data_IF_071609597415
#
_entry.id   IF_071609597415
#
_cell.length_a   1.000
_cell.length_b   1.000
_cell.length_c   1.000
_cell.angle_alpha   90.00
_cell.angle_beta   90.00
_cell.angle_gamma   90.00
#
_symmetry.space_group_name_H-M   'P 1'
#
loop_
_entity.id
_entity.type
_entity.pdbx_description
1 polymer ?
#
# COMPACT_ATOMS: atom_id res chain seq x y z
N UNK A 1 0.38 -9.97 -34.48
CA UNK A 1 0.03 -10.14 -33.14
C UNK A 1 0.85 -9.58 -32.01
N UNK A 2 2.40 -10.39 -31.89
CA UNK A 2 3.42 -9.51 -30.79
C UNK A 2 3.26 -7.83 -30.65
N UNK A 3 3.06 -7.26 -31.51
CA UNK A 3 2.76 -5.64 -31.72
C UNK A 3 1.97 -5.44 -30.92
N UNK A 4 0.87 -5.83 -31.02
CA UNK A 4 -1.01 -5.64 -30.42
C UNK A 4 -0.51 -5.72 -28.28
N UNK A 5 0.47 -6.95 -28.32
CA UNK A 5 0.35 -7.27 -26.97
C UNK A 5 1.38 -6.46 -26.17
N UNK A 6 2.32 -6.24 -26.97
CA UNK A 6 3.28 -5.12 -27.07
C UNK A 6 3.07 -3.82 -25.87
N UNK A 7 2.04 -3.15 -27.62
CA UNK A 7 0.96 -2.20 -26.85
C UNK A 7 0.03 -1.60 -26.03
N UNK A 8 -0.77 -2.98 -25.68
CA UNK A 8 -1.43 -3.43 -24.52
C UNK A 8 -0.74 -3.29 -23.23
N UNK A 9 0.89 -4.35 -23.34
CA UNK A 9 1.04 -3.76 -21.81
C UNK A 9 2.43 -3.31 -21.21
N UNK A 10 2.44 -1.91 -22.71
CA UNK A 10 3.23 -0.58 -22.30
C UNK A 10 3.17 -0.01 -21.30
N UNK A 11 2.39 0.19 -20.70
CA UNK A 11 2.52 1.32 -19.62
C UNK A 11 2.27 0.52 -18.37
N UNK A 12 3.68 1.14 -17.44
CA UNK A 12 3.72 1.06 -15.96
C UNK A 12 2.97 0.16 -15.01
N UNK A 13 1.75 0.84 -14.74
CA UNK A 13 0.62 -0.08 -14.59
C UNK A 13 0.30 -1.31 -14.52
N UNK A 14 0.76 -1.95 -16.32
CA UNK A 14 0.21 -2.94 -16.82
C UNK A 14 0.65 -3.75 -16.41
N UNK A 15 2.29 -3.39 -16.71
CA UNK A 15 3.77 -4.16 -16.16
C UNK A 15 3.83 -4.77 -14.86
N UNK A 16 3.07 -3.59 -13.83
CA UNK A 16 3.15 -4.13 -12.64
C UNK A 16 1.92 -4.77 -12.11
N UNK A 17 0.93 -4.99 -12.78
CA UNK A 17 -0.85 -5.77 -12.77
C UNK A 17 0.00 -7.48 -13.20
N UNK A 18 0.66 -6.95 -14.13
CA UNK A 18 1.13 -8.70 -14.39
C UNK A 18 2.64 -9.42 -13.56
N UNK A 19 3.71 -8.56 -12.85
CA UNK A 19 4.01 -8.59 -12.34
C UNK A 19 3.57 -9.48 -10.62
N UNK A 20 2.61 -8.74 -10.68
CA UNK A 20 1.66 -8.99 -9.06
C UNK A 20 0.93 -10.67 -9.66
N UNK A 21 0.38 -10.95 -10.45
CA UNK A 21 0.20 -12.18 -11.09
C UNK A 21 0.99 -13.19 -11.23
N UNK A 22 2.19 -12.61 -11.69
CA UNK A 22 3.58 -13.84 -11.98
C UNK A 22 4.07 -14.34 -10.59
N UNK A 23 3.95 -13.15 -9.65
CA UNK A 23 4.79 -13.56 -8.29
C UNK A 23 3.68 -14.61 -7.32
N UNK A 24 2.28 -14.03 -7.36
CA UNK A 24 1.87 -14.79 -6.74
C UNK A 24 0.61 -16.25 -7.42
N UNK A 25 1.04 -16.27 -8.39
CA UNK A 25 0.91 -17.31 -9.25
C UNK A 25 -0.76 -16.93 -9.90
N UNK A 26 -1.41 -17.12 -8.54
CA UNK A 26 -3.15 -16.82 -9.30
C UNK A 26 -3.39 -15.08 -8.14
N UNK A 27 -4.38 -14.69 -8.87
CA UNK A 27 -4.92 -13.37 -8.20
C UNK A 27 -5.94 -12.82 -8.59
N UNK A 28 -6.98 -12.35 -7.20
CA UNK A 28 -8.17 -11.79 -7.65
C UNK A 28 -8.09 -10.25 -7.96
N UNK A 29 -8.98 -9.54 -8.65
CA UNK A 29 -8.62 -8.30 -9.08
C UNK A 29 -8.84 -6.92 -7.92
N UNK A 30 -10.06 -7.56 -6.81
CA UNK A 30 -9.61 -6.72 -5.95
C UNK A 30 -8.08 -6.55 -4.79
N UNK A 31 -7.71 -8.48 -4.86
CA UNK A 31 -6.54 -8.31 -4.34
C UNK A 31 -5.36 -7.28 -5.18
N UNK A 32 -5.97 -6.90 -5.97
CA UNK A 32 -4.24 -6.38 -7.19
C UNK A 32 -4.78 -4.56 -6.71
N UNK A 33 -6.18 -4.28 -6.73
CA UNK A 33 -6.83 -3.56 -6.47
C UNK A 33 -6.12 -2.70 -5.00
N UNK A 34 -5.96 -3.57 -3.88
CA UNK A 34 -5.93 -3.30 -2.36
C UNK A 34 -4.62 -3.19 -2.22
N UNK A 35 -3.76 -3.89 -3.19
CA UNK A 35 -2.12 -4.20 -2.93
C UNK A 35 -1.18 -3.15 -3.81
N UNK A 36 -2.08 -2.78 -5.22
CA UNK A 36 -1.46 -2.23 -5.54
C UNK A 36 -1.96 -0.43 -5.61
N UNK A 37 -3.25 -0.09 -4.85
CA UNK A 37 -3.87 1.15 -4.69
C UNK A 37 -4.02 1.78 -6.26
N UNK A 38 -4.72 0.62 -6.98
CA UNK A 38 -5.08 0.95 -8.34
C UNK A 38 -7.11 0.56 -7.81
N UNK A 39 -7.11 2.05 -8.84
CA UNK A 39 -8.63 2.14 -9.06
C UNK A 39 -9.72 0.96 -9.11
N UNK A 40 -10.79 0.92 -8.24
CA UNK A 40 -11.46 -0.32 -8.59
C UNK A 40 -11.91 -0.13 -10.18
N UNK A 41 -11.63 -1.20 -10.96
CA UNK A 41 -12.08 -1.61 -12.75
C UNK A 41 -10.66 -1.90 -12.99
N UNK A 42 -9.86 -0.90 -13.00
CA UNK A 42 -8.71 -1.01 -14.20
C UNK A 42 -8.31 -2.48 -14.21
N UNK A 43 -7.91 -3.44 -12.77
CA UNK A 43 -7.32 -4.55 -13.13
C UNK A 43 -7.98 -5.46 -13.25
N UNK A 44 -9.42 -5.45 -13.51
CA UNK A 44 -10.77 -6.53 -13.80
C UNK A 44 -10.42 -6.04 -14.87
N UNK A 45 -10.77 -5.06 -16.08
CA UNK A 45 -10.65 -4.50 -17.57
C UNK A 45 -9.17 -5.44 -18.05
N UNK A 46 -8.28 -4.70 -17.54
CA UNK A 46 -7.00 -5.28 -17.94
C UNK A 46 -6.84 -6.81 -17.94
N UNK A 47 -7.18 -7.22 -16.94
CA UNK A 47 -6.96 -9.16 -17.29
C UNK A 47 -8.31 -9.61 -18.10
N UNK A 48 -9.18 -9.19 -18.19
CA UNK A 48 -9.83 -9.58 -19.28
C UNK A 48 -9.56 -9.33 -20.68
N UNK A 49 -8.83 -8.29 -20.70
CA UNK A 49 -8.20 -7.72 -22.35
C UNK A 49 -7.39 -9.22 -22.01
N UNK A 50 -6.19 -9.07 -20.79
CA UNK A 50 -4.75 -10.23 -21.22
C UNK A 50 -5.99 -11.24 -21.60
N UNK A 51 -6.87 -11.77 -21.01
CA UNK A 51 -7.67 -13.07 -21.17
C UNK A 51 -8.12 -13.07 -22.36
N UNK A 52 -8.45 -12.41 -23.25
CA UNK A 52 -8.72 -12.43 -24.79
C UNK A 52 -7.72 -12.42 -26.01
N UNK A 53 -6.41 -12.42 -25.38
CA UNK A 53 -4.97 -12.03 -26.14
C UNK A 53 -4.41 -13.13 -26.24
N UNK A 54 -5.26 -14.43 -25.01
CA UNK A 54 -4.53 -15.94 -24.10
C UNK A 54 -2.99 -15.59 -23.33
N UNK A 55 -2.96 -15.04 -22.52
CA UNK A 55 -1.91 -13.98 -22.26
C UNK A 55 -2.54 -14.90 -20.54
N UNK A 56 -3.61 -15.08 -19.94
CA UNK A 56 -3.91 -15.20 -18.81
C UNK A 56 -4.94 -16.29 -19.08
N UNK A 57 -5.33 -17.40 -17.71
CA UNK A 57 -6.51 -17.89 -17.86
C UNK A 57 -7.61 -17.29 -16.63
N UNK A 58 -8.54 -17.73 -16.87
CA UNK A 58 -9.79 -16.77 -15.85
C UNK A 58 -10.60 -18.15 -15.56
N UNK A 59 -10.28 -18.00 -14.26
CA UNK A 59 -11.34 -19.07 -13.55
C UNK A 59 -12.40 -18.59 -12.31
N UNK A 60 -12.88 -19.53 -11.74
CA UNK A 60 -14.11 -19.06 -11.30
C UNK A 60 -13.75 -20.05 -9.92
N UNK A 61 -14.30 -19.87 -8.75
CA UNK A 61 -14.29 -20.16 -7.54
C UNK A 61 -14.98 -19.70 -6.52
N UNK A 62 -16.47 -20.24 -6.72
CA UNK A 62 -17.24 -19.50 -6.55
C UNK A 62 -17.76 -18.11 -6.78
N UNK A 63 -17.70 -17.24 -5.39
CA UNK A 63 -18.09 -15.66 -6.12
C UNK A 63 -17.03 -15.41 -6.67
N UNK A 64 -15.36 -15.34 -5.93
CA UNK A 64 -14.18 -15.37 -6.35
C UNK A 64 -13.87 -15.31 -8.28
N UNK A 65 -13.34 -14.55 -8.84
CA UNK A 65 -12.54 -14.92 -10.25
C UNK A 65 -11.10 -14.52 -9.94
N UNK A 66 -10.70 -15.83 -10.65
CA UNK A 66 -9.38 -15.49 -10.33
C UNK A 66 -8.02 -15.89 -11.70
N UNK A 67 -7.58 -15.03 -11.69
CA UNK A 67 -6.52 -15.06 -12.87
C UNK A 67 -5.22 -15.68 -12.96
N UNK A 68 -4.81 -16.38 -13.48
CA UNK A 68 -3.67 -16.95 -13.83
C UNK A 68 -2.64 -16.96 -14.79
N UNK A 69 -1.40 -16.64 -15.04
CA UNK A 69 -0.56 -16.69 -16.44
C UNK A 69 -0.46 -17.77 -17.06
N UNK A 70 -0.89 -17.92 -18.26
CA UNK A 70 -0.32 -19.67 -18.86
C UNK A 70 0.73 -19.54 -19.66
N UNK A 71 1.18 -20.65 -19.52
CA UNK A 71 2.40 -21.08 -20.53
C UNK A 71 2.68 -20.40 -21.56
N UNK A 72 1.99 -20.11 -22.35
CA UNK A 72 1.95 -19.53 -23.39
C UNK A 72 2.31 -17.74 -23.63
N UNK A 73 1.44 -17.43 -22.91
CA UNK A 73 1.41 -16.39 -21.99
C UNK A 73 3.11 -15.56 -21.59
N UNK A 74 3.30 -16.30 -20.55
CA UNK A 74 4.72 -16.36 -20.38
C UNK A 74 5.69 -16.11 -21.03
N UNK A 75 5.33 -17.68 -21.63
CA UNK A 75 7.17 -17.23 -22.96
C UNK A 75 6.32 -15.90 -23.89
N UNK A 76 5.31 -15.77 -24.58
CA UNK A 76 5.34 -13.93 -24.80
C UNK A 76 6.00 -13.20 -24.15
N UNK A 77 5.16 -12.91 -23.07
CA UNK A 77 5.49 -11.58 -22.18
C UNK A 77 7.32 -12.14 -21.53
N UNK A 78 7.99 -13.49 -21.68
CA UNK A 78 9.58 -12.90 -22.15
C UNK A 78 9.66 -12.48 -23.00
N UNK A 79 9.73 -12.45 -23.77
CA UNK A 79 9.92 -12.00 -25.16
C UNK A 79 10.02 -10.36 -25.13
N UNK A 80 8.07 -9.81 -25.16
CA UNK A 80 7.79 -8.83 -25.10
C UNK A 80 8.15 -7.47 -24.06
N UNK A 81 8.12 -8.19 -22.89
CA UNK A 81 8.80 -7.50 -21.63
C UNK A 81 9.21 -8.24 -20.17
N UNK A 82 10.51 -8.11 -20.58
CA UNK A 82 11.27 -9.48 -19.71
C UNK A 82 11.46 -8.61 -18.37
N UNK A 83 11.17 -7.43 -18.11
CA UNK A 83 11.43 -6.26 -17.19
C UNK A 83 10.14 -6.79 -16.44
N UNK A 84 9.10 -7.48 -16.56
CA UNK A 84 8.15 -7.74 -15.55
C UNK A 84 8.93 -8.86 -14.25
N UNK A 85 9.90 -9.89 -15.31
CA UNK A 85 10.32 -11.27 -14.34
C UNK A 85 10.98 -10.82 -13.29
N UNK A 86 11.91 -9.42 -13.27
CA UNK A 86 12.73 -9.11 -12.62
C UNK A 86 12.17 -8.87 -11.12
N UNK A 87 13.34 -9.13 -10.19
CA UNK A 87 12.83 -9.07 -8.38
C UNK A 87 13.18 -8.34 -8.89
N UNK A 88 13.48 -7.03 -9.06
CA UNK A 88 14.06 -5.60 -8.78
C UNK A 88 12.45 -5.01 -9.43
N UNK A 89 12.23 -5.50 -10.49
CA UNK A 89 10.61 -4.69 -10.68
C UNK A 89 9.56 -4.68 -9.27
N UNK A 90 10.37 -5.54 -8.58
CA UNK A 90 9.19 -4.98 -7.37
C UNK A 90 9.36 -4.14 -6.32
N UNK A 91 10.86 -4.11 -6.10
CA UNK A 91 10.78 -2.33 -6.23
C UNK A 91 9.78 -0.92 -6.47
N UNK A 92 9.12 -1.44 -7.70
CA UNK A 92 8.29 -0.19 -8.03
C UNK A 92 6.99 -0.57 -7.08
N UNK A 93 6.84 -1.36 -6.22
CA UNK A 93 5.85 -1.33 -5.86
C UNK A 93 5.84 -0.39 -4.53
N UNK A 94 6.91 -0.43 -4.11
CA UNK A 94 7.04 0.91 -2.73
C UNK A 94 7.09 2.12 -3.42
N UNK A 95 7.73 2.47 -4.47
CA UNK A 95 8.11 4.15 -5.57
C UNK A 95 6.67 4.66 -6.33
N UNK A 96 6.00 3.64 -6.34
CA UNK A 96 4.10 3.93 -7.12
C UNK A 96 3.82 4.78 -5.74
N UNK A 97 3.72 6.18 -6.30
CA UNK A 97 3.14 7.18 -5.05
C UNK A 97 1.65 6.92 -4.88
N UNK A 98 2.10 6.69 -3.74
CA UNK A 98 -0.06 6.69 -2.69
C UNK A 98 -0.40 7.65 -3.75
N UNK A 99 -1.37 7.21 -4.37
CA UNK A 99 -2.75 8.47 -4.84
C UNK A 99 -3.44 7.81 -3.38
N UNK A 100 -3.40 9.02 -3.25
CA UNK A 100 -3.92 9.89 -1.76
C UNK A 100 -5.73 9.79 -1.59
N UNK A 101 -6.27 8.64 -1.94
CA UNK A 101 -8.08 8.91 -1.51
C UNK A 101 -7.88 9.55 -0.72
N UNK A 102 -8.20 10.77 0.07
CA UNK A 102 -8.91 11.74 0.97
C UNK A 102 -10.20 11.01 1.56
N UNK A 103 -9.67 10.07 2.64
CA UNK A 103 -11.33 9.58 3.05
C UNK A 103 -11.28 10.82 4.26
N UNK A 104 -12.17 11.36 4.16
CA UNK A 104 -12.95 12.59 4.81
C UNK A 104 -12.66 12.74 6.42
N UNK A 105 -12.20 11.73 6.75
CA UNK A 105 -12.72 11.12 8.36
C UNK A 105 -10.82 11.29 9.25
N UNK A 106 -9.96 10.82 7.92
CA UNK A 106 -8.45 11.07 8.94
C UNK A 106 -7.46 11.12 7.53
N UNK A 107 -6.46 11.95 7.77
CA UNK A 107 -5.69 11.81 6.70
C UNK A 107 -4.30 11.16 7.00
N UNK A 108 -4.51 10.12 7.24
CA UNK A 108 -2.94 8.93 7.67
C UNK A 108 -1.98 9.03 6.59
N UNK A 109 -2.23 10.19 5.85
CA UNK A 109 -0.98 10.06 4.57
C UNK A 109 -0.58 11.14 4.69
N UNK A 110 0.34 11.59 5.85
CA UNK A 110 1.70 13.05 6.38
C UNK A 110 2.47 11.78 6.93
N UNK A 111 3.39 11.86 6.55
CA UNK A 111 4.48 11.10 7.25
C UNK A 111 5.54 11.94 7.25
N UNK A 112 5.49 12.85 7.95
CA UNK A 112 6.08 13.98 8.41
C UNK A 112 6.01 14.37 10.07
N UNK A 113 5.80 13.24 10.66
CA UNK A 113 5.75 13.51 11.80
C UNK A 113 7.11 13.99 12.82
N UNK A 114 6.58 15.53 12.81
CA UNK A 114 8.20 16.05 13.93
C UNK A 114 7.33 15.31 15.50
N UNK A 115 7.57 14.75 16.08
CA UNK A 115 7.54 14.32 17.51
C UNK A 115 8.39 15.61 18.09
N UNK A 116 7.38 16.49 18.98
CA UNK A 116 8.27 17.23 19.81
C UNK A 116 7.90 16.68 21.08
N UNK A 117 9.33 16.61 22.04
CA UNK A 117 9.05 16.24 23.82
C UNK A 117 8.84 17.80 24.57
N UNK A 118 7.71 17.99 24.89
CA UNK A 118 8.00 19.13 25.75
C UNK A 118 8.13 18.29 27.66
N UNK A 119 8.72 18.87 28.29
CA UNK A 119 8.72 18.27 29.76
C UNK A 119 7.82 19.62 30.19
N UNK A 120 6.69 19.17 30.67
CA UNK A 120 6.07 20.06 32.02
C UNK A 120 7.01 20.22 33.19
N UNK A 121 6.63 21.39 34.01
CA UNK A 121 6.91 21.86 34.54
C UNK A 121 6.76 20.83 36.31
N UNK A 122 5.45 20.38 35.76
CA UNK A 122 4.65 19.63 37.02
C UNK A 122 5.38 17.66 36.34
N UNK A 123 6.13 17.91 35.33
CA UNK A 123 6.92 16.45 35.18
C UNK A 123 6.22 15.23 34.81
N UNK A 124 5.16 15.58 34.08
CA UNK A 124 4.56 15.12 32.74
C UNK A 124 5.88 15.13 31.68
N UNK A 125 5.69 13.99 30.46
CA UNK A 125 6.13 14.28 29.33
C UNK A 125 4.93 14.71 28.52
N UNK A 126 5.12 15.29 27.48
CA UNK A 126 3.95 15.98 26.81
C UNK A 126 4.67 15.59 25.03
N UNK A 127 3.83 14.73 24.15
CA UNK A 127 4.25 14.84 22.97
C UNK A 127 3.16 14.63 22.19
N UNK A 128 4.02 15.96 20.98
CA UNK A 128 2.92 16.91 19.78
C UNK A 128 3.39 15.93 18.87
N UNK A 129 2.27 15.66 18.41
CA UNK A 129 2.49 15.44 16.67
C UNK A 129 2.42 16.38 15.43
N UNK A 130 3.27 16.94 14.82
CA UNK A 130 2.98 17.91 13.70
C UNK A 130 2.64 17.25 12.49
N UNK A 131 2.02 17.70 11.57
CA UNK A 131 1.92 17.12 10.27
C UNK A 131 2.83 17.70 9.27
N UNK A 132 3.22 17.38 8.17
CA UNK A 132 4.05 18.06 6.98
C UNK A 132 3.98 19.48 6.69
N UNK A 133 2.86 20.08 7.22
CA UNK A 133 2.56 21.68 7.17
C UNK A 133 3.14 22.51 7.99
N UNK A 134 3.50 21.67 9.15
CA UNK A 134 3.51 21.95 10.76
C UNK A 134 2.79 22.53 11.93
N UNK A 135 1.54 21.82 11.29
CA UNK A 135 0.49 22.02 12.18
C UNK A 135 0.28 20.80 13.07
N UNK A 136 -0.54 20.97 14.65
CA UNK A 136 -0.40 20.05 15.50
C UNK A 136 -1.67 19.46 15.44
N UNK A 137 -1.32 18.17 15.16
CA UNK A 137 -2.34 17.19 14.59
C UNK A 137 -3.15 16.85 16.53
N UNK A 138 -2.12 16.13 16.98
CA UNK A 138 -2.76 15.41 18.31
C UNK A 138 -1.92 15.96 19.23
N UNK A 139 -1.93 15.93 20.55
CA UNK A 139 -0.89 15.86 21.70
C UNK A 139 -1.32 14.55 22.54
N UNK A 140 -0.06 13.47 23.20
CA UNK A 140 -0.18 12.72 23.99
C UNK A 140 0.80 12.25 24.55
N UNK A 141 -0.48 12.80 26.24
CA UNK A 141 0.19 12.90 27.91
C UNK A 141 0.83 11.88 28.09
N UNK A 142 2.27 11.72 29.13
CA UNK A 142 2.54 10.73 29.87
C UNK A 142 2.87 10.88 31.21
N UNK A 143 2.23 10.55 31.99
CA UNK A 143 2.06 10.90 33.49
C UNK A 143 3.52 10.40 33.94
N UNK A 144 4.47 11.16 35.24
CA UNK A 144 5.17 10.43 36.33
C UNK A 144 5.05 8.99 36.21
N UNK A 145 3.45 8.84 36.88
CA UNK A 145 3.15 7.28 37.30
C UNK A 145 2.97 6.31 36.29
N UNK A 146 3.42 6.60 35.20
CA UNK A 146 2.78 5.69 33.91
C UNK A 146 1.96 5.91 32.80
N UNK A 147 1.56 6.52 33.22
CA UNK A 147 -0.33 6.74 32.78
C UNK A 147 -0.09 7.44 31.30
N UNK A 148 -0.87 7.12 30.44
CA UNK A 148 -1.30 7.46 28.89
C UNK A 148 -2.26 8.00 28.54
N UNK A 149 -2.23 9.41 27.83
CA UNK A 149 -3.31 9.79 27.43
C UNK A 149 -3.30 10.48 26.48
N UNK A 150 -4.29 10.29 24.99
CA UNK A 150 -3.88 10.85 23.94
C UNK A 150 -5.64 11.64 23.87
N UNK A 151 -4.96 13.07 23.94
CA UNK A 151 -6.23 14.12 23.95
C UNK A 151 -7.08 14.34 22.14
N UNK A 152 -6.75 13.96 21.27
CA UNK A 152 -7.01 14.00 20.20
C UNK A 152 -8.01 12.62 20.37
N UNK A 153 -7.85 11.25 20.69
CA UNK A 153 -8.52 10.48 20.54
C UNK A 153 -9.46 10.09 22.16
N UNK A 154 -9.30 10.77 23.25
CA UNK A 154 -10.07 10.77 24.50
C UNK A 154 -9.91 9.74 24.75
N UNK A 155 -8.42 8.67 24.62
CA UNK A 155 -8.49 7.85 24.97
C UNK A 155 -6.88 6.94 25.60
N UNK A 156 -7.12 6.34 26.80
CA UNK A 156 -5.56 5.72 26.86
C UNK A 156 -5.01 4.53 26.18
N UNK A 157 -5.57 3.82 25.54
CA UNK A 157 -5.59 2.94 24.50
C UNK A 157 -5.84 3.47 22.76
N UNK A 158 -4.97 4.02 22.07
CA UNK A 158 -4.78 4.60 20.70
C UNK A 158 -3.48 4.11 20.17
N UNK A 159 -3.91 4.33 18.49
CA UNK A 159 -2.37 4.07 17.79
C UNK A 159 -1.54 5.02 18.28
N UNK A 160 -1.79 6.22 18.50
CA UNK A 160 -0.25 7.03 18.90
C UNK A 160 -0.32 6.49 20.29
N UNK A 161 -0.57 6.21 21.28
CA UNK A 161 0.19 5.59 22.21
C UNK A 161 0.95 4.60 22.36
N UNK A 162 -0.11 3.42 21.32
CA UNK A 162 0.57 2.18 21.22
C UNK A 162 2.35 2.48 20.32
N UNK A 163 2.36 3.29 19.28
CA UNK A 163 3.52 3.52 18.44
C UNK A 163 4.25 4.36 19.30
N UNK A 164 4.10 5.32 20.60
CA UNK A 164 5.41 5.56 21.33
C UNK A 164 5.31 4.78 22.49
N UNK A 165 4.83 3.63 23.15
CA UNK A 165 5.14 2.68 23.90
C UNK A 165 6.26 1.48 22.78
N UNK A 166 5.63 1.11 21.97
CA UNK A 166 6.88 0.24 20.80
C UNK A 166 8.05 1.53 20.68
N UNK A 167 8.41 3.30 20.25
CA UNK A 167 8.91 3.30 20.09
C UNK A 167 10.33 3.54 21.21
N UNK A 168 9.88 3.66 22.57
CA UNK A 168 10.55 4.45 23.52
C UNK A 168 10.78 2.82 24.29
N UNK A 169 10.28 1.27 23.93
CA UNK A 169 10.36 0.34 24.79
C UNK A 169 11.68 -0.52 24.02
N UNK A 170 12.25 -0.29 22.66
CA UNK A 170 13.39 -0.40 22.30
C UNK A 170 14.14 0.40 22.39
N UNK A 171 14.18 1.39 23.00
CA UNK A 171 15.24 2.53 23.60
C UNK A 171 16.08 1.94 24.63
N UNK A 172 15.29 0.82 25.23
CA UNK A 172 16.20 0.41 26.78
C UNK A 172 17.09 -0.86 26.21
#
# INVERSE_FOLDING_TARGET
MEYIINKTVSTPLRKLILHYVLIRGTAYPQQITENLKVSKGIPSQFLRLCTALNLSKRDRNGHKVLYSLTTKGIAILKRVCPEIFDLSFSGLFESLSKKKFRTKYYPVNRIGFEIKKLTDEFGGISFKFYDEDGKEISTVFKSKTGTWWCVACQSSDCRHINYLKKYYDNQK
#
